data_IF_495504988981
#
_entry.id   IF_495504988981
#
_cell.length_a   1.000
_cell.length_b   1.000
_cell.length_c   1.000
_cell.angle_alpha   90.00
_cell.angle_beta   90.00
_cell.angle_gamma   90.00
#
_symmetry.space_group_name_H-M   'P 1'
#
loop_
_entity.id
_entity.type
_entity.pdbx_description
1 polymer ?
#
# COMPACT_ATOMS: atom_id res chain seq x y z
N UNK A 1 -43.14 -0.78 -0.68
CA UNK A 1 -42.37 -0.76 -1.57
C UNK A 1 -41.49 -2.25 -1.89
N UNK A 2 -42.36 -2.46 -3.08
CA UNK A 2 -41.60 -3.78 -3.31
C UNK A 2 -42.36 -4.45 -4.81
N UNK A 3 -42.61 -3.33 -5.33
CA UNK A 3 -43.40 -3.10 -6.63
C UNK A 3 -42.56 -2.43 -7.86
N UNK A 4 -41.23 -2.81 -7.52
CA UNK A 4 -40.18 -1.80 -8.23
C UNK A 4 -39.54 -2.78 -9.38
N UNK A 5 -39.81 -4.13 -9.47
CA UNK A 5 -38.78 -5.15 -10.50
C UNK A 5 -39.44 -6.18 -10.52
N UNK A 6 -40.72 -6.52 -11.37
CA UNK A 6 -41.27 -7.73 -11.98
C UNK A 6 -41.39 -8.98 -11.21
N UNK A 7 -41.24 -10.36 -11.89
CA UNK A 7 -42.21 -11.32 -11.10
C UNK A 7 -41.14 -11.75 -9.33
N UNK A 8 -42.07 -12.10 -8.74
CA UNK A 8 -41.18 -12.15 -7.27
C UNK A 8 -40.73 -13.78 -7.43
N UNK A 9 -39.60 -13.82 -7.26
CA UNK A 9 -38.38 -14.51 -6.26
C UNK A 9 -38.03 -14.36 -5.29
N UNK A 10 -37.79 -15.31 -4.25
CA UNK A 10 -37.40 -14.96 -2.83
C UNK A 10 -36.31 -14.87 -3.39
N UNK A 11 -35.93 -13.49 -2.49
CA UNK A 11 -34.47 -13.09 -2.01
C UNK A 11 -34.23 -13.29 -1.01
N UNK A 12 -33.20 -14.30 -0.55
CA UNK A 12 -32.96 -14.90 1.03
C UNK A 12 -31.31 -13.99 1.15
N UNK A 13 -30.97 -13.58 1.85
CA UNK A 13 -29.56 -12.55 2.37
C UNK A 13 -29.52 -12.32 3.84
N UNK A 14 -28.37 -12.27 4.20
CA UNK A 14 -27.88 -12.35 5.42
C UNK A 14 -26.61 -10.79 5.56
N UNK A 15 -27.28 -10.11 6.32
CA UNK A 15 -26.46 -8.77 6.40
C UNK A 15 -25.96 -9.04 7.99
N UNK A 16 -24.63 -8.70 8.67
CA UNK A 16 -23.47 -9.03 9.16
C UNK A 16 -22.96 -7.44 9.61
N UNK A 17 -22.75 -7.12 10.80
CA UNK A 17 -22.56 -6.04 11.04
C UNK A 17 -20.35 -6.20 11.26
N UNK A 18 -19.95 -5.75 10.02
CA UNK A 18 -18.26 -5.67 10.10
C UNK A 18 -17.62 -5.24 11.05
N UNK A 19 -18.43 -3.98 11.85
CA UNK A 19 -17.53 -3.10 12.88
C UNK A 19 -17.56 -4.11 14.53
N UNK A 20 -19.08 -4.77 14.00
CA UNK A 20 -19.19 -6.13 15.34
C UNK A 20 -18.11 -6.86 15.09
N UNK A 21 -17.76 -7.52 13.78
CA UNK A 21 -17.17 -8.56 13.87
C UNK A 21 -15.51 -8.26 13.91
N UNK A 22 -15.37 -7.28 14.26
CA UNK A 22 -13.96 -7.02 14.27
C UNK A 22 -13.19 -6.45 16.09
N UNK A 23 -14.90 -6.51 16.56
CA UNK A 23 -14.00 -6.35 18.31
C UNK A 23 -13.89 -7.66 18.65
N UNK A 24 -14.23 -8.78 18.10
CA UNK A 24 -13.96 -10.44 18.43
C UNK A 24 -12.54 -10.51 17.73
N UNK A 25 -12.03 -9.82 17.00
CA UNK A 25 -10.62 -10.23 15.95
C UNK A 25 -9.85 -9.51 16.74
N UNK A 26 -8.73 -10.60 16.98
CA UNK A 26 -7.47 -10.13 17.48
C UNK A 26 -6.27 -10.21 16.12
N UNK A 27 -6.31 -9.25 15.83
CA UNK A 27 -5.42 -9.43 14.36
C UNK A 27 -3.81 -8.90 15.37
N UNK A 28 -2.84 -9.79 14.97
CA UNK A 28 -1.20 -9.31 15.21
C UNK A 28 -1.41 -8.15 14.21
N UNK A 29 -1.38 -6.88 13.71
CA UNK A 29 -0.86 -6.07 12.72
C UNK A 29 0.64 -6.38 12.61
N UNK A 30 0.94 -6.57 11.73
CA UNK A 30 2.21 -6.91 10.88
C UNK A 30 2.80 -5.01 11.02
N UNK A 31 3.97 -5.36 11.83
CA UNK A 31 4.23 -3.62 11.75
C UNK A 31 4.70 -3.66 10.48
N UNK A 32 4.46 -3.36 9.18
CA UNK A 32 4.98 -3.32 8.09
C UNK A 32 5.78 -1.64 7.53
N UNK A 33 7.26 -1.60 7.66
CA UNK A 33 7.95 -0.70 7.37
C UNK A 33 7.22 0.27 6.47
N UNK A 34 7.57 1.81 6.87
CA UNK A 34 6.84 2.48 5.83
C UNK A 34 8.25 2.81 5.13
N UNK A 35 8.00 2.78 3.75
CA UNK A 35 8.99 3.04 2.66
C UNK A 35 8.67 4.37 2.08
N UNK A 36 9.62 5.25 2.04
CA UNK A 36 9.64 6.57 1.49
C UNK A 36 9.86 6.86 -0.10
N UNK A 37 9.17 7.64 -1.02
CA UNK A 37 10.00 7.97 -2.05
C UNK A 37 9.10 8.71 -2.51
N UNK A 38 10.37 9.83 -3.70
CA UNK A 38 10.14 10.99 -3.46
C UNK A 38 8.35 11.36 -4.86
N UNK A 39 7.85 12.15 -4.42
CA UNK A 39 6.76 12.67 -5.32
C UNK A 39 7.08 12.69 -7.00
N UNK A 40 7.89 12.20 -7.75
CA UNK A 40 8.55 12.17 -9.11
C UNK A 40 7.68 11.40 -10.02
N UNK A 41 6.45 11.20 -10.10
CA UNK A 41 5.38 10.53 -11.18
C UNK A 41 5.51 10.84 -12.12
N UNK A 42 6.50 11.49 -12.81
CA UNK A 42 6.62 11.15 -14.40
C UNK A 42 8.21 10.47 -14.69
N UNK A 43 8.93 9.77 -13.64
CA UNK A 43 9.87 8.73 -13.59
C UNK A 43 9.58 7.34 -13.13
N UNK A 44 9.11 6.58 -14.89
CA UNK A 44 8.71 5.48 -14.98
C UNK A 44 9.80 4.63 -14.31
N UNK A 45 10.59 4.54 -14.03
CA UNK A 45 11.82 3.59 -13.33
C UNK A 45 11.83 3.64 -11.48
N UNK A 46 10.88 4.67 -11.34
CA UNK A 46 10.43 4.97 -9.80
C UNK A 46 9.80 4.66 -9.73
N UNK A 47 8.25 4.84 -10.62
CA UNK A 47 6.89 4.01 -10.42
C UNK A 47 7.19 2.73 -10.86
N UNK A 48 7.78 2.10 -11.25
CA UNK A 48 8.18 0.77 -11.81
C UNK A 48 8.76 0.03 -10.04
N UNK A 49 9.76 0.68 -9.88
CA UNK A 49 10.17 0.26 -8.45
C UNK A 49 9.16 0.37 -7.00
N UNK A 50 8.11 1.29 -6.84
CA UNK A 50 7.14 1.78 -5.97
C UNK A 50 6.68 0.31 -6.11
N UNK A 51 5.58 -0.02 -7.89
CA UNK A 51 4.70 -0.68 -7.41
C UNK A 51 5.29 -2.36 -7.25
N UNK A 52 6.31 -2.78 -7.75
CA UNK A 52 7.54 -4.24 -7.06
C UNK A 52 7.29 -4.01 -5.83
N UNK A 53 7.54 -2.86 -5.07
CA UNK A 53 7.96 -2.86 -3.30
C UNK A 53 6.21 -3.29 -3.04
N UNK A 54 5.35 -2.77 -3.49
CA UNK A 54 3.98 -2.63 -3.26
C UNK A 54 3.37 -4.67 -3.59
N UNK A 55 3.84 -4.53 -4.33
CA UNK A 55 3.28 -6.60 -4.55
C UNK A 55 3.96 -7.14 -3.90
N UNK A 56 5.10 -6.98 -2.98
CA UNK A 56 5.59 -7.14 -2.24
C UNK A 56 5.38 -7.07 -0.72
N UNK A 57 3.86 -6.38 -0.77
CA UNK A 57 3.04 -6.50 0.50
C UNK A 57 3.45 -5.20 1.32
N UNK A 58 4.83 -4.47 0.44
CA UNK A 58 5.70 -3.12 1.50
C UNK A 58 4.76 -1.61 1.46
N UNK A 59 4.77 -1.01 2.62
CA UNK A 59 3.84 0.22 2.70
C UNK A 59 4.60 1.16 1.65
N UNK A 60 4.49 1.79 0.48
CA UNK A 60 5.20 2.83 0.26
C UNK A 60 4.21 4.25 0.21
N UNK A 61 5.19 5.40 0.87
CA UNK A 61 4.49 6.59 0.74
C UNK A 61 5.32 7.32 -0.22
N UNK A 62 4.47 8.39 -0.86
CA UNK A 62 5.09 9.06 -2.46
C UNK A 62 4.87 10.35 -1.52
N UNK A 63 6.27 11.46 -1.28
CA UNK A 63 6.11 12.92 -0.75
C UNK A 63 6.85 13.65 -1.26
N UNK A 64 6.30 15.18 -1.29
CA UNK A 64 7.10 16.42 -2.07
C UNK A 64 8.07 16.68 -0.77
N UNK A 65 7.49 16.26 0.14
CA UNK A 65 8.32 16.64 1.50
C UNK A 65 9.79 16.07 1.32
N UNK A 66 10.83 16.66 2.26
CA UNK A 66 12.18 16.03 2.92
C UNK A 66 11.82 14.78 3.23
N UNK A 67 12.62 13.85 2.61
CA UNK A 67 12.64 12.49 3.44
C UNK A 67 14.29 12.17 4.32
N UNK A 68 14.16 12.33 5.75
CA UNK A 68 14.88 11.84 6.31
C UNK A 68 15.85 11.11 5.95
N UNK A 69 16.93 11.20 5.98
CA UNK A 69 18.02 10.33 5.94
C UNK A 69 17.77 8.32 6.48
N UNK A 70 17.48 8.85 8.08
CA UNK A 70 16.96 7.83 9.12
C UNK A 70 15.93 6.67 8.91
N UNK A 71 14.68 7.03 7.56
CA UNK A 71 13.69 5.99 7.09
C UNK A 71 14.18 5.70 6.09
N UNK A 72 13.51 4.38 5.70
CA UNK A 72 13.68 3.51 4.76
C UNK A 72 13.25 4.58 3.28
N UNK A 73 13.62 4.22 2.29
CA UNK A 73 13.55 5.09 1.40
C UNK A 73 14.60 4.93 0.25
N UNK A 74 13.63 5.08 -1.08
CA UNK A 74 13.70 5.35 -2.20
C UNK A 74 15.13 6.21 -2.80
N UNK A 75 16.72 5.55 -2.75
CA UNK A 75 16.88 6.78 -3.77
C UNK A 75 17.64 6.55 -4.98
N UNK A 76 17.73 7.39 -5.79
CA UNK A 76 18.47 7.01 -7.10
C UNK A 76 19.72 7.03 -6.64
N UNK A 77 20.71 5.81 -7.85
CA UNK A 77 21.67 5.61 -7.60
C UNK A 77 22.07 6.25 -9.54
N UNK A 78 23.36 6.55 -9.32
CA UNK A 78 23.83 6.94 -10.84
C UNK A 78 25.25 5.85 -10.84
N UNK A 79 25.15 4.65 -11.67
CA UNK A 79 25.63 3.67 -11.62
C UNK A 79 25.64 3.46 -12.98
N UNK A 80 26.50 3.39 -14.06
CA UNK A 80 26.60 2.69 -15.04
C UNK A 80 25.85 3.57 -16.15
N UNK A 81 25.06 4.34 -15.86
CA UNK A 81 24.45 5.13 -17.06
C UNK A 81 23.08 4.89 -16.66
N UNK A 82 22.41 4.09 -16.46
CA UNK A 82 21.04 3.13 -15.39
C UNK A 82 20.46 3.57 -14.44
N UNK A 83 19.66 4.62 -14.32
CA UNK A 83 18.81 5.38 -13.20
C UNK A 83 18.18 4.46 -12.46
N UNK A 84 18.75 3.66 -11.54
CA UNK A 84 18.42 2.63 -10.99
C UNK A 84 17.89 2.92 -9.35
N UNK A 85 16.50 2.87 -9.14
CA UNK A 85 16.08 3.22 -7.45
C UNK A 85 16.40 1.88 -6.73
N UNK A 86 17.11 2.41 -5.49
CA UNK A 86 17.75 1.52 -4.63
C UNK A 86 17.03 1.61 -3.29
N UNK A 87 16.59 0.75 -2.21
CA UNK A 87 15.83 0.77 -1.36
C UNK A 87 16.98 1.29 -0.41
N UNK A 88 16.97 2.36 0.55
CA UNK A 88 18.10 2.72 1.51
C UNK A 88 17.72 2.28 2.96
N UNK A 89 18.34 2.21 4.19
CA UNK A 89 18.02 2.11 4.98
C UNK A 89 17.44 0.49 5.59
N UNK A 90 16.51 0.38 7.12
CA UNK A 90 16.40 -0.96 7.64
C UNK A 90 14.96 -1.07 7.31
N UNK A 91 14.39 -2.40 7.12
CA UNK A 91 13.42 -2.73 6.77
C UNK A 91 12.41 -3.74 7.74
N UNK A 92 13.53 -4.51 8.34
CA UNK A 92 13.20 -5.36 9.41
C UNK A 92 13.40 -5.04 10.98
N UNK A 93 12.07 -4.05 11.49
CA UNK A 93 11.47 -4.10 12.31
C UNK A 93 10.44 -4.67 12.53
N UNK A 94 10.09 -5.79 13.19
CA UNK A 94 8.97 -6.27 13.54
C UNK A 94 9.37 -6.78 15.16
#
# INVERSE_FOLDING_TARGET
MGEAFGRARPATGFSTDLRALLRFYQAQAQSVATIFAPADYADAELLLAVEQLRARGQRVVMTTQPIPATVPQLMRQAAGGENLWQLMGDINHG
#
